data_IF_473432634473
#
_entry.id   IF_473432634473
#
_cell.length_a   1.000
_cell.length_b   1.000
_cell.length_c   1.000
_cell.angle_alpha   90.00
_cell.angle_beta   90.00
_cell.angle_gamma   90.00
#
_symmetry.space_group_name_H-M   'P 1'
#
loop_
_entity.id
_entity.type
_entity.pdbx_description
1 polymer ?
#
# COMPACT_ATOMS: atom_id res chain seq x y z
N UNK A 1 12.94 10.48 55.90
CA UNK A 1 12.68 10.52 54.78
C UNK A 1 11.49 9.61 54.01
N UNK A 2 10.43 9.97 54.15
CA UNK A 2 9.62 9.17 53.23
C UNK A 2 9.77 9.75 51.56
N UNK A 3 10.28 8.69 50.79
CA UNK A 3 10.56 8.62 49.34
C UNK A 3 8.66 8.77 48.42
N UNK A 4 9.08 10.32 48.29
CA UNK A 4 8.08 10.12 47.16
C UNK A 4 8.28 9.13 45.83
N UNK A 5 7.51 8.05 45.87
CA UNK A 5 6.93 7.34 44.74
C UNK A 5 6.35 8.29 43.92
N UNK A 6 6.35 8.55 42.31
CA UNK A 6 5.58 8.92 41.36
C UNK A 6 4.68 8.13 41.25
N UNK A 7 3.25 8.87 41.78
CA UNK A 7 1.81 7.89 41.43
C UNK A 7 2.38 7.48 40.01
N UNK A 8 1.92 6.06 39.52
CA UNK A 8 1.81 5.60 38.56
C UNK A 8 0.85 6.01 37.85
N UNK A 9 1.20 6.84 36.78
CA UNK A 9 0.77 7.47 35.68
C UNK A 9 -0.54 6.64 34.70
N UNK A 10 -1.66 6.73 35.11
CA UNK A 10 -2.50 5.76 34.46
C UNK A 10 -1.97 4.98 33.12
N UNK A 11 -1.70 4.08 32.53
CA UNK A 11 -1.55 3.58 30.99
C UNK A 11 -2.62 4.70 30.56
N UNK A 12 -2.20 4.92 29.43
CA UNK A 12 -2.37 5.83 28.36
C UNK A 12 -3.64 4.90 27.32
N UNK A 13 -5.26 5.07 27.42
CA UNK A 13 -5.73 3.79 26.64
C UNK A 13 -5.22 3.90 25.62
N UNK A 14 -5.33 2.32 24.98
CA UNK A 14 -4.89 2.14 23.37
C UNK A 14 -5.61 2.97 22.09
N UNK A 15 -5.16 3.42 21.31
CA UNK A 15 -5.96 3.95 19.94
C UNK A 15 -6.84 2.53 19.72
N UNK A 16 -8.65 2.96 19.56
CA UNK A 16 -9.42 1.99 19.26
C UNK A 16 -9.21 2.34 17.72
N UNK A 17 -9.00 1.68 16.97
CA UNK A 17 -9.48 1.62 15.23
C UNK A 17 -10.74 1.84 15.19
N UNK A 18 -11.43 3.21 14.34
CA UNK A 18 -12.13 3.86 13.82
C UNK A 18 -12.35 3.52 12.50
N UNK A 19 -11.45 4.31 11.99
CA UNK A 19 -11.48 5.01 10.20
C UNK A 19 -9.94 5.11 10.21
N UNK A 20 -9.73 4.79 8.93
CA UNK A 20 -8.62 6.15 8.42
C UNK A 20 -8.12 7.21 8.76
N UNK A 21 -9.12 7.69 8.48
CA UNK A 21 -9.57 9.78 8.29
C UNK A 21 -9.56 9.88 10.06
N UNK A 22 -9.92 9.04 11.03
CA UNK A 22 -9.59 9.52 12.51
C UNK A 22 -8.32 9.46 13.02
N UNK A 23 -7.46 8.12 12.36
CA UNK A 23 -6.26 7.62 12.98
C UNK A 23 -5.25 8.77 12.27
N UNK A 24 -5.56 9.35 10.68
CA UNK A 24 -4.32 10.41 9.81
C UNK A 24 -4.76 11.73 11.25
N UNK A 25 -5.88 11.73 11.58
CA UNK A 25 -6.28 12.97 12.59
C UNK A 25 -5.55 12.87 13.63
N UNK A 26 -5.82 12.02 14.00
CA UNK A 26 -5.25 11.23 15.71
C UNK A 26 -3.44 10.90 15.71
N UNK A 27 -2.81 10.96 14.34
CA UNK A 27 -1.34 11.34 14.27
C UNK A 27 -0.67 12.53 13.80
N UNK A 28 -1.67 13.33 13.69
CA UNK A 28 -1.41 14.52 13.50
C UNK A 28 -1.17 15.38 14.45
N UNK A 29 -2.46 15.33 15.24
CA UNK A 29 -2.36 15.78 16.54
C UNK A 29 -1.29 15.39 17.45
N UNK A 30 -1.13 14.46 17.71
CA UNK A 30 -0.07 13.52 18.45
C UNK A 30 1.47 14.42 18.32
N UNK A 31 1.74 14.63 17.12
CA UNK A 31 2.95 15.85 16.72
C UNK A 31 2.77 17.17 16.93
N UNK A 32 1.77 17.55 16.60
CA UNK A 32 1.86 19.12 16.68
C UNK A 32 1.33 19.73 17.73
N UNK A 33 0.58 19.13 19.09
CA UNK A 33 0.52 19.12 19.72
C UNK A 33 0.91 18.77 21.37
N UNK A 34 1.39 17.40 21.08
CA UNK A 34 1.60 16.67 22.70
C UNK A 34 3.84 16.97 22.50
N UNK A 35 3.74 17.44 23.90
CA UNK A 35 5.35 17.40 24.57
C UNK A 35 6.16 16.17 24.83
N UNK A 36 7.42 16.04 24.10
CA UNK A 36 7.96 15.28 23.81
C UNK A 36 8.48 14.57 25.40
N UNK A 37 7.83 12.95 25.41
CA UNK A 37 8.26 12.28 26.57
C UNK A 37 8.18 11.00 26.16
N UNK A 38 8.96 9.83 26.76
CA UNK A 38 8.68 8.54 27.13
C UNK A 38 7.06 8.17 26.45
N UNK A 39 6.25 8.38 27.66
CA UNK A 39 4.85 8.03 27.21
C UNK A 39 4.20 8.66 25.62
N UNK A 40 4.57 9.53 25.75
CA UNK A 40 4.15 10.26 24.20
C UNK A 40 4.53 9.50 22.61
N UNK A 41 6.19 8.98 23.05
CA UNK A 41 6.85 8.05 21.89
C UNK A 41 5.80 6.75 22.00
N UNK A 42 5.62 5.99 23.04
CA UNK A 42 4.99 5.29 22.86
C UNK A 42 3.68 5.13 22.66
N UNK A 43 2.76 6.05 22.92
CA UNK A 43 1.12 5.92 22.25
C UNK A 43 1.29 6.58 20.66
N UNK A 44 2.03 7.31 20.75
CA UNK A 44 2.71 7.65 19.12
C UNK A 44 3.16 6.27 18.38
N UNK A 45 3.63 5.33 18.92
CA UNK A 45 4.26 4.22 18.37
C UNK A 45 2.93 2.95 18.23
N UNK A 46 2.25 3.00 19.17
CA UNK A 46 0.98 2.62 19.60
C UNK A 46 -0.46 2.71 18.11
N UNK A 47 -0.29 4.16 18.67
CA UNK A 47 -1.52 4.70 17.48
C UNK A 47 -0.47 4.10 15.80
N UNK A 48 0.42 4.32 15.85
CA UNK A 48 1.32 4.24 14.58
C UNK A 48 0.94 2.59 14.09
N UNK A 49 1.57 1.90 14.86
CA UNK A 49 1.26 0.29 15.02
C UNK A 49 -0.47 -0.31 14.60
N UNK A 50 -1.51 0.87 15.16
CA UNK A 50 -2.79 0.50 14.55
C UNK A 50 -3.04 0.29 13.18
N UNK A 51 -2.44 0.85 12.14
CA UNK A 51 -2.16 0.74 10.69
C UNK A 51 -1.71 -0.40 10.18
N UNK A 52 -2.71 -0.96 9.64
CA UNK A 52 -2.49 -2.15 8.62
C UNK A 52 -2.58 -2.54 7.47
N UNK A 53 -2.33 -3.62 6.47
CA UNK A 53 -2.24 -3.81 5.48
C UNK A 53 -4.17 -4.50 5.81
N UNK A 54 -4.54 -4.66 6.11
CA UNK A 54 -6.07 -4.84 6.49
C UNK A 54 -7.15 -3.82 6.57
N UNK A 55 -6.40 -3.05 7.18
CA UNK A 55 -7.52 -1.41 7.78
C UNK A 55 -6.83 -0.58 6.16
N UNK A 56 -5.92 -0.66 5.37
CA UNK A 56 -5.72 -0.13 4.20
C UNK A 56 -6.81 -0.51 3.16
N UNK A 57 -6.72 -1.99 3.13
CA UNK A 57 -7.73 -2.52 1.93
C UNK A 57 -9.55 -2.29 2.30
N UNK A 58 -9.82 -2.21 3.81
CA UNK A 58 -10.96 -1.75 4.30
C UNK A 58 -11.33 -0.10 3.64
N UNK A 59 -10.74 0.58 3.44
CA UNK A 59 -10.71 1.79 3.47
C UNK A 59 -11.35 2.34 1.84
N UNK A 60 -12.36 3.44 2.13
CA UNK A 60 -13.41 3.03 0.88
C UNK A 60 -12.76 4.91 0.26
N UNK A 61 -12.33 5.56 1.23
CA UNK A 61 -11.99 7.06 1.10
C UNK A 61 -11.01 7.29 0.68
N UNK A 62 -10.73 8.17 -1.13
CA UNK A 62 -9.06 8.04 -1.72
C UNK A 62 -8.80 9.54 -0.87
N UNK A 63 -9.27 10.16 -0.09
CA UNK A 63 -8.99 11.40 0.26
C UNK A 63 -8.17 10.76 1.85
N UNK A 64 -8.91 10.54 2.62
CA UNK A 64 -7.84 9.54 3.73
C UNK A 64 -6.77 8.62 3.56
N UNK A 65 -7.20 7.72 1.91
CA UNK A 65 -5.77 7.13 1.65
C UNK A 65 -4.77 7.93 1.14
N UNK A 66 -5.41 9.13 0.40
CA UNK A 66 -4.21 10.27 0.25
C UNK A 66 -3.47 10.62 1.00
N UNK A 67 -4.19 11.18 2.18
CA UNK A 67 -3.05 11.66 3.29
C UNK A 67 -2.38 10.92 4.02
N UNK A 68 -3.01 9.29 4.13
CA UNK A 68 -2.07 8.10 4.90
C UNK A 68 -0.68 7.97 3.73
N UNK A 69 -0.55 8.05 2.49
CA UNK A 69 0.16 7.87 1.88
C UNK A 69 1.32 9.13 1.81
N UNK A 70 0.79 10.08 2.05
CA UNK A 70 1.75 11.61 2.05
C UNK A 70 2.45 11.60 3.43
N UNK A 71 1.69 10.81 4.79
CA UNK A 71 2.55 10.81 5.85
C UNK A 71 3.33 9.71 5.39
N UNK A 72 3.39 8.72 5.17
CA UNK A 72 3.82 7.52 4.75
C UNK A 72 5.19 8.05 3.97
N UNK A 73 5.00 8.95 3.01
CA UNK A 73 6.38 9.46 2.11
C UNK A 73 7.17 10.24 2.84
N UNK A 74 6.11 11.35 3.94
CA UNK A 74 7.00 12.26 4.32
C UNK A 74 8.16 11.55 5.57
N UNK A 75 7.41 10.38 6.33
CA UNK A 75 8.45 9.79 6.99
C UNK A 75 9.56 9.42 6.44
N UNK A 76 9.49 9.03 5.53
CA UNK A 76 11.35 8.81 4.74
C UNK A 76 12.31 10.04 5.27
N UNK A 77 11.11 11.57 5.03
CA UNK A 77 12.56 12.97 5.12
C UNK A 77 12.59 12.94 6.87
N UNK A 78 12.62 11.90 7.66
CA UNK A 78 13.23 12.03 9.28
C UNK A 78 11.96 12.68 9.60
N UNK A 79 11.64 12.34 11.65
CA UNK A 79 10.81 13.00 12.51
C UNK A 79 9.53 12.81 12.60
N UNK A 80 8.67 13.09 11.00
CA UNK A 80 7.15 13.28 10.88
C UNK A 80 6.76 12.23 10.93
N UNK A 81 5.76 12.29 12.19
CA UNK A 81 4.94 11.34 12.32
C UNK A 81 5.45 10.03 13.26
N UNK A 82 6.85 10.24 13.53
CA UNK A 82 7.52 8.63 14.78
C UNK A 82 7.58 7.74 13.91
N UNK A 83 6.73 7.76 12.51
CA UNK A 83 6.50 6.37 11.73
C UNK A 83 7.63 5.42 11.26
N UNK A 84 9.50 6.42 11.22
CA UNK A 84 10.37 5.61 11.36
C UNK A 84 10.81 5.11 12.70
N UNK A 85 10.12 5.40 13.95
CA UNK A 85 10.35 5.00 14.84
C UNK A 85 9.58 3.34 14.94
N UNK A 86 8.38 3.26 14.46
CA UNK A 86 7.16 2.52 14.40
C UNK A 86 7.38 1.07 13.54
N UNK A 87 7.68 1.93 12.21
CA UNK A 87 8.09 0.72 11.26
C UNK A 87 9.65 0.88 10.87
N UNK A 88 9.93 -0.50 10.68
CA UNK A 88 11.35 -0.84 9.02
C UNK A 88 10.69 -0.26 7.93
N UNK A 89 11.84 0.10 7.43
CA UNK A 89 11.82 0.46 5.82
C UNK A 89 10.80 -0.21 5.26
N UNK A 90 11.18 -1.36 5.40
CA UNK A 90 10.44 -2.71 4.49
C UNK A 90 9.02 -3.13 4.84
N UNK A 91 8.66 -3.03 6.38
CA UNK A 91 6.95 -2.58 6.69
C UNK A 91 6.56 -1.28 5.72
N UNK A 92 7.39 0.06 6.17
CA UNK A 92 6.77 1.20 5.45
C UNK A 92 6.28 1.13 3.70
N UNK A 93 7.56 0.49 3.13
CA UNK A 93 7.52 0.36 1.97
C UNK A 93 6.04 -0.61 1.46
N UNK A 94 5.80 -1.81 2.54
CA UNK A 94 4.48 -2.57 2.25
C UNK A 94 3.34 -2.05 2.53
N UNK A 95 3.37 -0.90 3.57
CA UNK A 95 2.18 0.17 3.64
C UNK A 95 1.83 1.01 1.93
N UNK A 96 2.72 1.62 1.94
CA UNK A 96 2.70 2.19 0.57
C UNK A 96 2.72 1.61 -0.46
N UNK A 97 3.41 0.39 -0.94
CA UNK A 97 2.48 -0.38 -1.99
C UNK A 97 0.84 -0.45 -1.93
N UNK A 98 0.22 -0.81 -0.41
CA UNK A 98 -0.89 -1.06 -0.16
C UNK A 98 -1.75 0.14 -0.69
N UNK A 99 -1.70 0.95 0.07
CA UNK A 99 -2.35 2.66 0.11
C UNK A 99 -2.61 2.89 -1.87
N UNK A 100 -1.47 2.73 -2.07
CA UNK A 100 -1.17 2.81 -3.46
C UNK A 100 -1.63 1.89 -4.55
N UNK A 101 -2.18 0.66 -4.57
CA UNK A 101 -3.17 -0.26 -5.08
C UNK A 101 -4.16 0.03 -4.57
N UNK A 102 -4.58 0.17 -3.24
CA UNK A 102 -6.03 0.60 -2.76
C UNK A 102 -6.49 1.90 -3.75
N UNK A 103 -5.55 2.94 -3.54
CA UNK A 103 -6.40 3.68 -4.67
C UNK A 103 -6.61 3.65 -5.82
N UNK A 104 -5.79 3.07 -6.37
CA UNK A 104 -5.46 2.25 -7.73
C UNK A 104 -7.29 2.05 -7.98
N UNK A 105 -7.67 0.74 -7.02
CA UNK A 105 -8.63 0.06 -7.09
C UNK A 105 -9.74 0.93 -7.12
N UNK A 106 -9.86 1.62 -5.99
CA UNK A 106 -10.96 2.93 -6.20
C UNK A 106 -10.87 3.72 -7.29
N UNK A 107 -10.13 4.47 -7.79
CA UNK A 107 -10.07 5.20 -9.07
C UNK A 107 -10.56 4.42 -10.27
N UNK A 108 -10.44 3.01 -10.30
CA UNK A 108 -11.54 2.14 -11.24
C UNK A 108 -12.50 1.52 -10.87
N UNK A 109 -13.24 2.15 -9.62
CA UNK A 109 -14.71 1.81 -9.60
C UNK A 109 -14.55 0.40 -8.73
N UNK A 110 -13.37 -0.18 -8.71
CA UNK A 110 -12.81 -1.84 -8.14
C UNK A 110 -12.63 -1.94 -6.46
N UNK A 111 -13.43 -2.59 -5.83
CA UNK A 111 -13.25 -3.40 -4.74
C UNK A 111 -12.36 -4.24 -4.44
N UNK A 112 -11.92 -4.75 -5.27
CA UNK A 112 -10.73 -6.05 -5.29
C UNK A 112 -9.90 -5.73 -6.90
N UNK A 113 -8.90 -6.64 -6.34
CA UNK A 113 -7.54 -6.90 -7.22
C UNK A 113 -8.93 -7.82 -8.45
N UNK A 114 -8.66 -7.77 -9.67
CA UNK A 114 -9.22 -8.62 -11.10
C UNK A 114 -8.44 -9.99 -11.12
N UNK A 115 -8.90 -11.06 -10.04
CA UNK A 115 -8.97 -12.37 -10.31
C UNK A 115 -7.91 -12.56 -11.68
N UNK A 116 -5.91 -13.25 -10.89
CA UNK A 116 -5.35 -13.39 -12.57
C UNK A 116 -6.48 -14.56 -13.38
N UNK A 117 -6.78 -14.12 -14.80
CA UNK A 117 -7.47 -15.24 -15.46
C UNK A 117 -6.81 -16.61 -16.05
N UNK A 118 -7.08 -17.04 -16.43
CA UNK A 118 -6.49 -17.65 -17.41
C UNK A 118 -5.26 -17.66 -17.88
N UNK A 119 -4.03 -18.38 -18.23
CA UNK A 119 -2.92 -17.84 -19.24
C UNK A 119 -2.97 -17.71 -20.01
N UNK A 120 -3.01 -16.26 -20.62
CA UNK A 120 -3.28 -16.03 -21.94
C UNK A 120 -2.82 -16.93 -22.97
N UNK A 121 -3.78 -18.00 -24.22
CA UNK A 121 -3.36 -18.93 -25.16
C UNK A 121 -3.34 -18.20 -26.26
N UNK A 122 -1.81 -18.09 -26.66
CA UNK A 122 -1.21 -17.08 -28.34
C UNK A 122 -2.16 -17.50 -29.63
N UNK A 123 -2.99 -18.61 -29.28
CA UNK A 123 -3.68 -19.42 -30.26
C UNK A 123 -5.10 -18.62 -30.55
N UNK A 124 -5.69 -18.12 -29.73
CA UNK A 124 -7.07 -17.35 -29.70
C UNK A 124 -6.86 -16.07 -29.70
N UNK A 125 -5.83 -15.55 -29.80
CA UNK A 125 -5.61 -13.94 -29.90
C UNK A 125 -5.78 -13.96 -31.19
N UNK A 126 -6.65 -12.35 -31.86
CA UNK A 126 -6.68 -12.09 -33.12
C UNK A 126 -5.36 -11.88 -33.58
N UNK A 127 -4.91 -11.59 -34.49
CA UNK A 127 -3.81 -11.18 -35.50
C UNK A 127 -3.22 -10.28 -34.68
N UNK A 128 -4.32 -8.88 -35.15
CA UNK A 128 -3.42 -7.24 -34.93
C UNK A 128 -3.12 -7.53 -33.91
N UNK A 129 -4.36 -7.97 -32.35
CA UNK A 129 -3.62 -8.26 -30.83
C UNK A 129 -2.22 -8.89 -30.63
N UNK A 130 -1.93 -10.42 -31.89
CA UNK A 130 -1.13 -10.97 -31.58
C UNK A 130 0.37 -9.80 -31.96
N UNK A 131 0.34 -9.07 -32.95
CA UNK A 131 1.33 -8.31 -33.90
C UNK A 131 1.43 -7.06 -32.89
N UNK A 132 0.56 -6.65 -31.82
CA UNK A 132 0.56 -5.66 -31.23
C UNK A 132 1.31 -6.08 -30.17
N UNK A 133 0.77 -6.83 -29.25
CA UNK A 133 1.68 -7.52 -27.94
C UNK A 133 2.94 -7.94 -28.52
N UNK A 134 3.60 -8.19 -29.51
CA UNK A 134 4.48 -8.81 -29.92
C UNK A 134 5.52 -7.39 -29.43
N UNK A 135 5.16 -6.38 -30.36
CA UNK A 135 5.69 -4.70 -29.90
C UNK A 135 5.87 -4.48 -28.84
N UNK A 136 4.77 -4.61 -28.03
CA UNK A 136 4.60 -3.50 -26.55
C UNK A 136 4.85 -4.30 -25.67
N UNK A 137 4.98 -5.52 -25.43
CA UNK A 137 4.85 -6.74 -24.42
C UNK A 137 6.40 -6.55 -23.62
N UNK A 138 6.47 -6.56 -22.49
CA UNK A 138 7.75 -6.44 -21.71
C UNK A 138 9.05 -7.69 -21.57
N UNK A 139 8.21 -8.50 -21.53
CA UNK A 139 8.68 -9.93 -20.98
C UNK A 139 9.39 -10.63 -22.64
N UNK A 140 10.62 -10.94 -22.79
CA UNK A 140 10.92 -11.45 -24.06
C UNK A 140 10.50 -12.91 -24.45
N UNK A 141 10.18 -13.65 -23.25
CA UNK A 141 9.80 -15.02 -23.06
C UNK A 141 8.37 -14.93 -23.56
N UNK A 142 7.68 -14.10 -23.30
CA UNK A 142 6.47 -13.90 -24.00
C UNK A 142 6.34 -13.80 -25.16
N UNK A 143 7.25 -12.78 -25.60
CA UNK A 143 7.21 -12.00 -27.26
C UNK A 143 8.04 -13.04 -27.98
N UNK A 144 8.60 -14.19 -27.72
CA UNK A 144 9.07 -15.16 -28.14
C UNK A 144 7.98 -16.23 -28.60
N UNK A 145 7.16 -16.73 -27.50
CA UNK A 145 5.93 -17.27 -27.88
C UNK A 145 5.14 -16.86 -28.46
N UNK A 146 4.84 -15.56 -28.81
CA UNK A 146 3.92 -14.44 -29.45
C UNK A 146 4.32 -14.89 -31.32
N UNK A 147 5.88 -15.19 -31.43
CA UNK A 147 6.20 -14.44 -32.64
C UNK A 147 6.24 -16.25 -33.13
N UNK A 148 6.59 -17.64 -32.36
CA UNK A 148 6.46 -18.84 -32.94
C UNK A 148 5.10 -18.65 -33.35
N UNK A 149 3.77 -18.55 -32.46
CA UNK A 149 2.48 -18.75 -33.07
C UNK A 149 2.38 -17.54 -34.69
N UNK A 150 2.60 -16.68 -34.63
CA UNK A 150 2.61 -16.09 -35.99
C UNK A 150 3.53 -16.72 -36.98
N UNK A 151 4.46 -17.54 -36.70
CA UNK A 151 5.37 -18.05 -37.96
C UNK A 151 4.39 -19.20 -37.99
N UNK A 152 4.16 -20.10 -37.28
CA UNK A 152 2.86 -21.41 -37.00
C UNK A 152 1.73 -20.55 -38.41
N UNK A 153 0.99 -19.77 -37.60
CA UNK A 153 0.04 -18.87 -38.97
C UNK A 153 0.44 -18.91 -39.91
N UNK A 154 1.65 -17.90 -40.02
CA UNK A 154 2.02 -17.72 -41.65
C UNK A 154 2.21 -19.30 -42.46
N UNK A 155 2.99 -20.29 -41.67
CA UNK A 155 2.50 -21.21 -42.96
C UNK A 155 1.19 -22.14 -42.55
N UNK A 156 0.34 -22.27 -41.62
CA UNK A 156 -1.04 -22.40 -42.18
C UNK A 156 -1.85 -21.81 -42.77
N UNK A 157 -1.41 -20.72 -43.80
CA UNK A 157 -2.11 -19.78 -44.38
C UNK A 157 -1.27 -20.20 -45.79
N UNK A 158 0.09 -20.36 -46.08
CA UNK A 158 0.82 -20.61 -47.20
C UNK A 158 0.24 -21.88 -47.39
N UNK A 159 0.47 -23.10 -46.87
CA UNK A 159 0.11 -24.67 -47.52
C UNK A 159 -1.59 -24.65 -47.60
#
# INVERSE_FOLDING_TARGET
>A
MKSYRPAARKAAKPFAWESMGAWVRLMHRLFALETPSSEHYQRTRETARALTVERIRECRHDDDLARCEAMLMEARAGWLYGLDRAFTRAERGTLLVEVRNRRQLLALGRQAPKPKGARMDPRCLPDDALKRLIQSHADVAVVDRLRRERERRAVERRG
#
